data_IF_137213073575
#
_entry.id   IF_137213073575
#
_cell.length_a   1.000
_cell.length_b   1.000
_cell.length_c   1.000
_cell.angle_alpha   90.00
_cell.angle_beta   90.00
_cell.angle_gamma   90.00
#
_symmetry.space_group_name_H-M   'P 1'
#
loop_
_entity.id
_entity.type
_entity.pdbx_description
1 polymer ?
#
# COMPACT_ATOMS: atom_id res chain seq x y z
N UNK A 1 14.04 -2.77 47.61
CA UNK A 1 13.38 -2.85 46.43
C UNK A 1 13.45 -2.86 44.85
N UNK A 2 13.16 -4.30 44.46
CA UNK A 2 13.24 -4.17 42.75
C UNK A 2 12.14 -3.47 42.37
N UNK A 3 12.80 -2.96 41.32
CA UNK A 3 11.99 -1.86 39.68
C UNK A 3 11.70 -2.48 39.03
N UNK A 4 10.56 -3.07 38.37
CA UNK A 4 10.90 -3.83 36.59
C UNK A 4 9.68 -2.92 35.87
N UNK A 5 10.22 -2.33 34.71
CA UNK A 5 9.65 -1.85 33.49
C UNK A 5 9.32 -2.95 32.64
N UNK A 6 8.38 -3.43 31.84
CA UNK A 6 8.42 -4.51 30.89
C UNK A 6 7.11 -4.63 29.87
N UNK A 7 7.44 -4.76 28.72
CA UNK A 7 6.63 -4.41 27.68
C UNK A 7 5.81 -3.14 27.42
N UNK A 8 6.68 -2.13 27.49
CA UNK A 8 6.48 -0.81 27.62
C UNK A 8 6.94 -0.23 26.14
N UNK A 9 6.12 0.69 25.57
CA UNK A 9 6.26 1.20 24.06
C UNK A 9 6.13 2.72 24.22
N UNK A 10 7.13 3.23 23.36
CA UNK A 10 6.95 4.84 22.77
C UNK A 10 7.48 5.44 21.84
N UNK A 11 6.36 5.92 20.87
CA UNK A 11 6.98 6.61 19.50
C UNK A 11 7.07 8.33 20.02
N UNK A 12 7.00 8.51 21.46
CA UNK A 12 7.27 9.78 21.62
C UNK A 12 8.20 10.85 21.36
N UNK A 13 8.41 12.15 21.15
CA UNK A 13 9.23 13.35 21.05
C UNK A 13 9.76 13.65 22.54
N UNK A 14 10.75 13.10 22.93
CA UNK A 14 11.52 13.79 24.01
C UNK A 14 12.74 14.84 23.63
N UNK A 15 12.10 16.04 24.27
CA UNK A 15 13.28 17.05 24.22
C UNK A 15 13.42 17.91 25.70
N UNK A 16 14.88 17.55 25.86
CA UNK A 16 15.60 18.59 26.60
C UNK A 16 15.71 20.07 26.18
N UNK A 17 15.67 21.01 26.85
CA UNK A 17 15.58 22.65 26.69
C UNK A 17 16.65 22.91 27.21
N UNK A 18 16.74 22.90 28.19
CA UNK A 18 17.90 23.19 28.86
C UNK A 18 19.50 23.12 28.44
N UNK A 19 20.42 24.34 28.88
CA UNK A 19 21.60 24.63 28.87
C UNK A 19 22.59 25.07 29.55
N UNK A 20 21.83 25.26 30.74
CA UNK A 20 22.66 25.58 32.26
C UNK A 20 23.92 24.47 31.80
N UNK A 21 25.37 24.92 32.40
CA UNK A 21 26.06 24.13 32.27
C UNK A 21 27.17 23.43 33.84
N UNK A 22 25.84 24.24 34.75
CA UNK A 22 25.94 23.72 36.28
C UNK A 22 24.97 21.82 36.95
N UNK A 23 24.06 21.77 35.36
CA UNK A 23 23.58 20.62 35.50
C UNK A 23 23.98 19.69 34.45
N UNK A 24 23.41 18.44 35.08
CA UNK A 24 23.56 17.04 33.96
C UNK A 24 21.98 16.84 33.52
N UNK A 25 21.86 17.09 32.32
CA UNK A 25 20.32 16.16 31.58
C UNK A 25 20.77 14.90 31.79
N UNK A 26 19.75 14.28 31.81
CA UNK A 26 19.48 12.73 31.31
C UNK A 26 17.93 12.84 30.96
N UNK A 27 18.58 12.22 29.92
CA UNK A 27 17.26 12.09 28.51
C UNK A 27 17.19 10.78 27.92
N UNK A 28 16.16 10.08 28.25
CA UNK A 28 15.36 8.80 27.67
C UNK A 28 14.71 8.70 26.91
N UNK A 29 14.49 8.00 25.64
CA UNK A 29 13.04 7.64 25.38
C UNK A 29 11.80 6.94 26.17
N UNK A 30 12.13 6.20 26.84
CA UNK A 30 11.29 5.60 28.06
C UNK A 30 11.85 6.13 29.52
N UNK A 31 12.75 6.20 29.88
CA UNK A 31 13.27 6.72 30.98
C UNK A 31 14.39 7.30 30.86
N UNK A 32 14.44 8.93 31.53
CA UNK A 32 15.74 9.78 31.51
C UNK A 32 16.30 9.37 32.81
N UNK A 33 15.98 8.67 34.07
CA UNK A 33 17.03 8.73 34.83
C UNK A 33 16.68 7.63 36.02
N UNK A 34 17.17 6.35 36.00
CA UNK A 34 17.26 5.25 37.18
C UNK A 34 18.52 5.67 38.21
N UNK A 35 17.67 5.67 39.70
CA UNK A 35 18.32 6.08 40.90
C UNK A 35 18.18 4.65 41.48
N UNK A 36 18.70 4.44 42.55
CA UNK A 36 19.04 3.25 43.81
C UNK A 36 17.91 1.69 42.91
N UNK A 37 18.71 1.32 42.37
CA UNK A 37 18.89 -0.47 42.17
C UNK A 37 19.36 -1.08 43.34
N UNK A 38 18.40 -2.13 43.49
CA UNK A 38 18.13 -3.61 43.90
C UNK A 38 18.99 -4.29 42.74
N UNK A 39 19.33 -5.08 43.24
CA UNK A 39 20.47 -6.40 42.50
C UNK A 39 19.17 -7.09 41.34
N UNK A 40 18.10 -6.72 41.35
CA UNK A 40 17.16 -6.86 40.60
C UNK A 40 16.18 -5.96 39.98
N UNK A 41 16.17 -4.78 39.60
CA UNK A 41 15.66 -4.36 39.30
C UNK A 41 16.15 -4.04 37.09
N UNK A 42 14.90 -3.89 36.50
CA UNK A 42 15.14 -4.39 35.01
C UNK A 42 14.26 -3.65 34.26
N UNK A 43 14.59 -3.16 32.51
CA UNK A 43 14.23 -2.80 31.99
C UNK A 43 13.78 -4.29 30.62
N UNK A 44 12.93 -4.87 30.54
CA UNK A 44 12.57 -5.79 29.71
C UNK A 44 11.64 -5.48 28.49
N UNK A 45 12.13 -6.50 27.51
CA UNK A 45 10.84 -6.16 26.58
C UNK A 45 10.18 -4.74 26.00
N UNK A 46 11.31 -3.83 25.61
CA UNK A 46 10.70 -2.53 25.17
C UNK A 46 10.72 -2.35 24.16
N UNK A 47 9.76 -0.84 23.71
CA UNK A 47 10.28 -0.71 22.35
C UNK A 47 10.62 1.02 22.33
N UNK A 48 11.72 1.77 21.78
CA UNK A 48 11.16 2.76 21.21
C UNK A 48 11.59 3.31 20.04
N UNK A 49 10.89 3.79 19.05
CA UNK A 49 10.89 4.67 17.98
C UNK A 49 10.83 6.04 17.93
N UNK A 50 10.66 6.67 18.88
CA UNK A 50 10.10 8.79 18.67
C UNK A 50 11.51 8.64 18.25
N UNK A 51 11.35 10.01 19.12
CA UNK A 51 12.91 11.30 18.85
C UNK A 51 13.09 11.48 19.75
N UNK A 52 14.96 11.44 20.64
CA UNK A 52 15.32 12.19 21.62
C UNK A 52 16.30 13.42 21.09
N UNK A 53 16.31 14.28 22.04
CA UNK A 53 17.28 15.44 22.03
C UNK A 53 17.49 16.01 23.29
N UNK A 54 18.82 16.76 23.11
CA UNK A 54 19.15 17.36 24.27
C UNK A 54 20.10 18.30 24.20
N UNK A 55 20.02 19.55 24.05
CA UNK A 55 21.04 20.88 24.02
C UNK A 55 22.41 20.88 24.94
N UNK A 56 22.16 20.80 25.85
CA UNK A 56 22.85 20.22 27.06
C UNK A 56 24.13 19.59 27.12
N UNK A 57 25.85 20.01 26.89
CA UNK A 57 26.67 19.78 26.89
C UNK A 57 27.21 18.84 27.71
N UNK A 58 26.66 18.37 29.15
CA UNK A 58 26.77 17.57 30.11
C UNK A 58 25.91 16.27 30.21
N UNK A 59 24.97 16.63 28.50
CA UNK A 59 24.01 15.22 28.95
C UNK A 59 24.53 14.13 29.06
N UNK A 60 23.52 13.15 29.47
CA UNK A 60 23.42 11.69 28.79
C UNK A 60 21.90 11.12 28.39
N UNK A 61 22.44 10.73 26.61
CA UNK A 61 21.39 10.40 25.88
C UNK A 61 20.99 9.60 25.81
N UNK A 62 20.34 8.40 25.66
CA UNK A 62 19.55 7.13 25.04
C UNK A 62 18.17 6.82 24.82
N UNK A 63 17.96 6.24 23.90
CA UNK A 63 16.88 5.70 23.52
C UNK A 63 16.01 4.57 24.27
N UNK A 64 16.44 4.34 25.12
CA UNK A 64 15.74 3.47 25.97
C UNK A 64 15.70 4.09 27.78
N UNK A 65 17.52 4.45 28.11
CA UNK A 65 17.37 4.62 29.70
C UNK A 65 18.51 5.91 29.46
N UNK A 66 18.29 7.08 29.72
CA UNK A 66 19.13 8.31 29.95
C UNK A 66 20.62 7.91 30.79
N UNK A 67 20.25 7.99 31.69
CA UNK A 67 21.26 7.23 32.62
C UNK A 67 21.05 6.72 34.11
N UNK A 68 21.91 5.84 34.50
CA UNK A 68 21.74 5.11 36.00
C UNK A 68 22.88 5.35 36.42
N UNK A 69 22.43 6.17 37.56
CA UNK A 69 22.77 6.97 39.15
C UNK A 69 22.91 6.01 40.26
N UNK A 70 23.54 4.79 40.04
CA UNK A 70 23.91 3.95 41.54
C UNK A 70 24.79 4.66 41.77
N UNK A 71 24.77 4.51 43.23
CA UNK A 71 26.01 4.53 44.35
C UNK A 71 27.25 4.13 44.00
N UNK A 72 28.03 4.60 43.89
CA UNK A 72 29.39 3.90 42.46
C UNK A 72 30.42 3.32 43.81
N UNK A 73 29.84 3.39 44.92
CA UNK A 73 30.95 2.62 45.67
C UNK A 73 30.59 1.03 45.76
N UNK A 74 29.83 0.46 45.46
CA UNK A 74 29.81 -0.98 45.54
C UNK A 74 29.69 -1.47 44.37
N UNK A 75 29.95 -3.01 44.17
CA UNK A 75 30.14 -4.05 43.20
C UNK A 75 28.54 -4.81 42.61
N UNK A 76 27.47 -3.51 42.69
CA UNK A 76 26.43 -4.39 42.63
C UNK A 76 26.24 -4.01 41.20
N UNK A 77 25.47 -4.86 40.59
CA UNK A 77 24.53 -4.66 38.96
C UNK A 77 24.11 -3.91 39.51
N UNK A 78 24.46 -2.95 38.13
CA UNK A 78 23.17 -2.13 37.69
C UNK A 78 21.72 -2.40 37.05
N UNK A 79 21.02 -1.52 36.66
CA UNK A 79 19.58 -2.14 36.11
C UNK A 79 20.20 -3.01 35.06
N UNK A 80 19.42 -3.90 34.39
CA UNK A 80 19.62 -5.22 33.28
C UNK A 80 18.76 -4.48 32.64
N UNK A 81 19.05 -3.96 31.05
CA UNK A 81 18.22 -3.93 30.33
C UNK A 81 18.18 -5.05 28.97
N UNK A 82 16.93 -5.28 28.87
CA UNK A 82 17.25 -6.62 28.04
C UNK A 82 15.86 -7.09 27.26
N UNK A 83 16.07 -7.55 25.70
CA UNK A 83 15.60 -8.24 25.10
C UNK A 83 14.62 -6.21 24.10
N UNK A 84 15.30 -5.58 24.48
CA UNK A 84 14.73 -4.08 23.95
C UNK A 84 15.15 -3.57 22.65
N UNK A 85 14.36 -3.02 21.85
CA UNK A 85 14.90 -2.63 20.43
C UNK A 85 14.04 -0.92 20.53
N UNK A 86 15.22 -0.41 19.63
CA UNK A 86 15.47 1.35 19.47
C UNK A 86 15.22 1.42 17.77
N UNK A 87 14.31 1.46 17.58
CA UNK A 87 14.02 1.52 16.32
C UNK A 87 13.84 3.50 15.68
N UNK A 88 14.60 4.39 15.74
CA UNK A 88 14.39 5.14 15.48
C UNK A 88 16.02 5.51 14.65
N UNK A 89 16.13 6.80 13.83
CA UNK A 89 17.25 7.44 13.40
C UNK A 89 17.87 9.07 14.67
N UNK A 90 16.54 9.13 15.30
CA UNK A 90 16.06 10.57 15.88
C UNK A 90 16.76 10.44 17.08
N UNK A 91 18.62 10.30 17.61
CA UNK A 91 18.76 10.44 19.10
C UNK A 91 19.67 11.75 18.81
N UNK A 92 19.67 12.84 19.13
CA UNK A 92 20.60 13.79 19.11
C UNK A 92 20.94 14.36 20.21
N UNK A 93 22.05 14.88 20.70
CA UNK A 93 23.12 15.34 21.83
C UNK A 93 24.16 16.70 21.28
N UNK A 94 24.36 17.35 22.72
CA UNK A 94 25.29 18.22 22.10
C UNK A 94 26.55 17.49 22.28
N UNK A 95 27.01 17.10 22.85
CA UNK A 95 28.12 16.01 22.92
C UNK A 95 28.10 14.41 22.80
N UNK A 96 28.82 14.37 21.41
CA UNK A 96 28.79 12.91 20.82
C UNK A 96 29.14 11.59 21.64
N UNK A 97 30.11 11.73 22.55
CA UNK A 97 30.32 10.33 23.48
C UNK A 97 29.39 10.11 24.62
N UNK A 98 28.21 11.03 24.88
CA UNK A 98 27.20 10.77 25.74
C UNK A 98 26.27 10.25 24.96
N UNK A 99 25.73 10.33 23.84
CA UNK A 99 24.76 9.75 23.08
C UNK A 99 24.67 8.19 22.56
N UNK A 100 23.60 7.42 22.76
CA UNK A 100 23.51 6.16 22.56
C UNK A 100 22.61 6.09 22.24
N UNK A 101 22.34 4.92 21.83
CA UNK A 101 20.88 4.11 21.14
C UNK A 101 20.32 3.68 22.20
N UNK A 102 20.83 3.08 23.36
CA UNK A 102 20.30 2.10 24.61
C UNK A 102 20.47 2.55 25.78
N UNK A 103 21.43 2.83 26.10
CA UNK A 103 21.53 3.60 27.28
C UNK A 103 23.27 4.49 27.45
N UNK A 104 23.39 5.61 28.29
CA UNK A 104 24.63 6.47 28.13
C UNK A 104 25.94 6.46 29.14
N UNK A 105 25.29 5.23 30.32
CA UNK A 105 26.14 4.53 31.73
C UNK A 105 26.32 3.21 31.58
N UNK A 106 27.89 3.42 31.68
CA UNK A 106 28.55 1.99 31.73
C UNK A 106 27.91 0.99 32.73
N UNK A 107 27.71 1.23 34.13
CA UNK A 107 26.98 -0.06 34.86
C UNK A 107 25.41 -1.04 34.62
N UNK A 108 25.29 -0.61 33.64
CA UNK A 108 23.83 -1.54 33.10
C UNK A 108 24.18 -2.35 32.08
N UNK A 109 23.62 -3.45 32.70
CA UNK A 109 23.75 -5.19 32.03
C UNK A 109 23.08 -5.03 30.67
N UNK A 110 23.37 -4.94 29.37
CA UNK A 110 22.76 -4.60 28.54
C UNK A 110 22.64 -6.31 27.97
N UNK A 111 21.82 -6.51 27.15
CA UNK A 111 21.46 -7.94 26.91
C UNK A 111 20.61 -7.89 25.62
N UNK A 112 20.46 -9.05 24.59
CA UNK A 112 19.85 -9.72 23.67
C UNK A 112 18.86 -8.51 22.69
N UNK A 113 19.48 -6.81 23.14
CA UNK A 113 18.92 -5.87 22.43
C UNK A 113 19.09 -5.65 20.91
N UNK A 114 18.40 -4.19 20.06
CA UNK A 114 18.48 -4.07 18.59
C UNK A 114 18.48 -2.66 18.39
N UNK A 115 19.43 -2.05 17.94
CA UNK A 115 19.57 -0.54 17.38
C UNK A 115 19.91 -0.70 16.14
N UNK A 116 19.76 0.57 15.15
CA UNK A 116 20.14 0.77 14.37
C UNK A 116 21.87 0.50 14.05
N UNK A 117 22.13 0.11 12.96
CA UNK A 117 23.33 -0.54 12.35
C UNK A 117 24.44 0.78 12.35
N UNK A 118 23.54 2.26 12.36
CA UNK A 118 24.35 3.51 12.14
C UNK A 118 24.42 3.96 13.18
N UNK A 119 25.36 5.04 13.46
CA UNK A 119 25.46 5.71 14.40
C UNK A 119 24.65 6.82 14.70
N UNK A 120 23.96 7.46 16.05
CA UNK A 120 22.78 8.45 16.55
C UNK A 120 23.04 9.96 15.31
N UNK A 121 22.66 10.62 15.05
CA UNK A 121 22.71 12.09 14.62
C UNK A 121 23.90 13.00 14.53
N UNK A 122 24.82 13.25 14.36
CA UNK A 122 25.75 14.02 14.75
C UNK A 122 27.32 13.07 15.72
N UNK A 123 26.63 12.17 15.70
CA UNK A 123 27.74 11.03 16.43
C UNK A 123 29.23 10.95 15.24
N UNK A 124 30.26 11.36 15.60
CA UNK A 124 31.22 10.78 14.77
C UNK A 124 32.04 9.60 15.35
N UNK A 125 32.47 8.61 14.92
CA UNK A 125 32.95 7.72 15.42
C UNK A 125 34.03 7.67 14.72
N UNK A 126 35.45 8.44 15.51
CA UNK A 126 36.53 8.30 15.17
C UNK A 126 37.30 7.37 15.94
N UNK A 127 38.63 6.90 15.86
CA UNK A 127 39.62 5.59 15.94
C UNK A 127 40.04 5.96 17.46
N UNK A 128 39.96 7.60 17.42
CA UNK A 128 40.85 7.96 18.46
C UNK A 128 40.58 8.01 19.86
N UNK A 129 38.95 8.42 19.82
CA UNK A 129 37.77 8.42 20.96
C UNK A 129 37.36 7.17 21.40
N UNK A 130 36.92 6.41 20.44
CA UNK A 130 36.76 4.52 20.14
C UNK A 130 37.33 3.83 19.76
N UNK A 131 38.57 3.91 20.06
CA UNK A 131 39.67 2.69 19.54
C UNK A 131 39.33 1.13 18.97
N UNK A 132 38.08 0.55 19.76
CA UNK A 132 37.55 -0.72 20.23
C UNK A 132 36.33 -0.67 19.35
N UNK A 133 35.73 0.07 18.82
CA UNK A 133 34.11 0.16 18.27
C UNK A 133 34.36 -0.32 16.63
N UNK A 134 35.37 -0.94 15.86
CA UNK A 134 35.53 -1.30 14.48
C UNK A 134 33.76 -2.24 14.21
N UNK A 135 33.06 -1.39 14.08
CA UNK A 135 31.50 -1.87 13.25
C UNK A 135 30.50 -2.05 14.51
N UNK A 136 30.42 -1.78 15.70
CA UNK A 136 29.61 -2.11 16.28
C UNK A 136 28.83 -0.41 16.55
N UNK A 137 28.02 0.15 16.11
CA UNK A 137 28.01 1.21 17.00
C UNK A 137 27.14 1.32 18.15
N UNK A 138 27.53 2.58 18.71
CA UNK A 138 27.47 2.53 20.26
C UNK A 138 26.29 1.99 20.67
N UNK A 139 25.57 0.50 21.48
CA UNK A 139 24.44 0.73 22.28
C UNK A 139 24.96 1.15 23.44
N UNK A 140 25.69 1.13 23.94
CA UNK A 140 25.99 1.81 25.35
C UNK A 140 26.94 2.63 25.73
N UNK A 141 27.00 3.81 25.66
CA UNK A 141 27.92 4.81 25.99
C UNK A 141 29.26 4.39 26.68
N UNK A 142 30.76 4.38 26.69
CA UNK A 142 31.58 3.98 27.34
C UNK A 142 31.85 5.05 28.37
N UNK A 143 31.30 5.47 28.59
CA UNK A 143 31.58 6.69 29.57
C UNK A 143 31.46 6.31 31.24
N UNK A 144 32.36 6.20 31.70
CA UNK A 144 32.42 6.22 33.32
C UNK A 144 32.65 7.52 33.65
N UNK A 145 31.50 8.10 34.55
CA UNK A 145 31.52 9.42 34.81
C UNK A 145 32.22 8.97 36.36
N UNK A 146 32.97 9.27 36.91
CA UNK A 146 33.65 9.34 38.31
C UNK A 146 33.14 11.07 38.68
N UNK A 147 32.66 10.95 39.31
CA UNK A 147 31.68 12.53 39.81
C UNK A 147 33.12 12.87 41.08
N UNK A 148 33.72 12.05 41.68
CA UNK A 148 34.24 12.17 43.19
C UNK A 148 35.92 12.68 42.38
N UNK A 149 36.16 11.93 41.13
CA UNK A 149 37.26 12.74 40.61
C UNK A 149 37.48 13.48 39.90
N UNK A 150 36.00 13.95 38.93
CA UNK A 150 36.33 15.17 37.94
C UNK A 150 36.71 13.99 37.04
N UNK A 151 36.81 12.76 36.67
CA UNK A 151 37.24 12.25 35.63
C UNK A 151 36.09 11.49 34.85
N UNK A 152 35.98 11.90 33.86
CA UNK A 152 35.15 11.16 32.50
C UNK A 152 36.62 9.85 31.63
N UNK A 153 36.23 8.41 31.73
CA UNK A 153 36.58 7.12 31.39
C UNK A 153 35.97 6.56 30.81
N UNK A 154 36.35 5.87 29.47
CA UNK A 154 35.94 4.59 29.04
C UNK A 154 36.37 3.91 29.82
N UNK A 155 35.45 2.60 29.79
CA UNK A 155 36.33 1.39 30.29
C UNK A 155 36.51 0.77 29.06
N UNK A 156 37.92 0.20 29.26
CA UNK A 156 38.62 -0.22 28.07
C UNK A 156 37.82 -2.02 27.85
N UNK A 157 37.38 -2.57 28.87
CA UNK A 157 36.78 -4.16 29.20
C UNK A 157 35.63 -3.86 28.29
N UNK A 158 34.69 -3.02 28.57
CA UNK A 158 33.10 -3.07 28.24
C UNK A 158 32.90 -3.89 26.58
N UNK A 159 32.82 -4.94 26.15
CA UNK A 159 32.31 -5.54 24.80
C UNK A 159 30.93 -5.36 24.91
N UNK A 160 30.91 -4.60 23.59
CA UNK A 160 29.50 -4.27 23.29
C UNK A 160 28.60 -5.30 21.94
N UNK A 161 29.79 -6.49 22.12
CA UNK A 161 28.96 -7.37 21.21
C UNK A 161 28.44 -8.06 22.05
N UNK A 162 28.32 -7.92 23.15
CA UNK A 162 27.18 -8.98 24.42
C UNK A 162 26.02 -8.15 24.79
N UNK A 163 25.86 -6.70 23.82
CA UNK A 163 24.65 -6.21 23.98
C UNK A 163 23.43 -6.36 23.49
N UNK A 164 24.28 -7.19 22.18
CA UNK A 164 22.59 -7.58 21.51
C UNK A 164 23.20 -7.33 19.52
N UNK A 165 22.46 -6.56 18.98
CA UNK A 165 22.26 -6.34 17.77
C UNK A 165 22.38 -5.37 17.42
N UNK A 166 23.54 -4.84 16.38
CA UNK A 166 23.04 -3.67 15.54
C UNK A 166 22.38 -4.16 13.79
N UNK A 167 20.92 -3.35 13.27
CA UNK A 167 20.34 -4.12 12.01
C UNK A 167 20.13 -2.51 11.40
N UNK A 168 20.54 -3.11 9.92
CA UNK A 168 19.73 -2.03 8.80
C UNK A 168 18.57 -2.09 8.72
N UNK A 169 17.61 -2.93 8.94
CA UNK A 169 16.41 -3.41 9.08
C UNK A 169 15.90 -3.88 10.26
N UNK A 170 15.01 -3.13 10.27
CA UNK A 170 13.87 -3.52 11.67
C UNK A 170 12.69 -4.49 11.38
N UNK A 171 12.50 -4.58 10.36
CA UNK A 171 11.32 -5.36 9.65
C UNK A 171 11.58 -6.57 9.29
N UNK A 172 12.80 -7.02 9.19
CA UNK A 172 13.36 -8.90 9.19
C UNK A 172 12.67 -9.60 10.12
N UNK A 173 12.60 -10.88 9.35
CA UNK A 173 12.12 -11.96 10.34
C UNK A 173 12.86 -12.50 10.83
N UNK A 174 14.06 -12.21 11.11
CA UNK A 174 15.27 -12.62 12.32
C UNK A 174 14.96 -11.54 13.02
N UNK A 175 15.12 -10.24 13.14
CA UNK A 175 14.78 -9.53 14.53
C UNK A 175 13.59 -9.72 15.14
N UNK A 176 11.90 -10.07 14.55
CA UNK A 176 11.08 -10.75 15.24
C UNK A 176 11.44 -11.78 15.80
N UNK A 177 12.22 -12.78 15.24
CA UNK A 177 12.53 -14.53 15.79
C UNK A 177 13.58 -14.12 17.65
N UNK A 178 14.40 -12.97 17.04
CA UNK A 178 15.09 -12.90 18.32
C UNK A 178 14.59 -12.30 19.48
N UNK A 179 13.77 -11.32 19.02
CA UNK A 179 12.78 -11.03 20.14
C UNK A 179 12.18 -11.73 20.90
N UNK A 180 11.17 -12.58 19.81
CA UNK A 180 10.56 -13.08 20.53
C UNK A 180 11.18 -14.56 21.07
N UNK A 181 11.87 -15.24 21.40
CA UNK A 181 13.06 -16.37 21.16
C UNK A 181 13.36 -15.57 22.98
N UNK A 182 13.90 -14.37 23.06
CA UNK A 182 14.22 -13.72 24.63
C UNK A 182 13.13 -13.22 25.19
N UNK A 183 11.40 -13.00 24.57
CA UNK A 183 10.33 -12.22 25.20
C UNK A 183 10.34 -12.99 27.14
N UNK A 184 9.99 -12.47 27.81
CA UNK A 184 9.90 -12.78 29.18
C UNK A 184 8.26 -13.00 28.95
N UNK A 185 7.93 -13.86 30.04
CA UNK A 185 6.53 -14.59 30.27
C UNK A 185 5.40 -13.04 30.34
N UNK A 186 4.08 -13.64 29.25
CA UNK A 186 3.45 -12.67 29.18
C UNK A 186 3.46 -11.24 27.98
N UNK A 187 4.97 -11.48 27.13
CA UNK A 187 5.09 -10.52 26.30
C UNK A 187 4.95 -11.23 25.04
N UNK A 188 4.34 -10.69 23.96
CA UNK A 188 3.99 -11.25 22.99
C UNK A 188 4.54 -10.41 21.58
N UNK A 189 5.54 -10.73 21.12
CA UNK A 189 6.39 -9.59 19.78
C UNK A 189 5.40 -10.62 19.27
N UNK A 190 5.33 -9.37 17.70
CA UNK A 190 4.48 -9.55 16.69
C UNK A 190 5.33 -8.19 15.32
N UNK A 191 4.77 -8.68 14.06
CA UNK A 191 5.11 -8.05 12.98
C UNK A 191 4.65 -6.61 13.13
N UNK A 192 5.49 -5.39 13.19
CA UNK A 192 5.06 -4.03 13.02
C UNK A 192 4.91 -3.14 12.06
N UNK A 193 3.74 -2.24 12.01
CA UNK A 193 4.87 -1.38 11.02
C UNK A 193 6.23 -0.39 11.25
N UNK A 194 7.25 -0.36 10.54
CA UNK A 194 8.48 -0.59 10.47
C UNK A 194 10.01 -0.93 11.34
N UNK A 195 9.27 -1.67 12.41
CA UNK A 195 9.69 -2.53 13.57
C UNK A 195 8.49 -3.10 14.23
N UNK A 196 8.80 -4.35 14.88
CA UNK A 196 8.41 -5.27 15.76
C UNK A 196 7.95 -5.01 16.88
N UNK A 197 6.30 -5.02 17.16
CA UNK A 197 5.54 -4.27 18.22
C UNK A 197 4.76 -5.13 19.08
N UNK A 198 4.26 -4.71 19.80
CA UNK A 198 3.01 -6.48 20.87
C UNK A 198 2.10 -6.67 20.09
N UNK A 199 1.64 -7.61 20.53
CA UNK A 199 0.33 -8.10 19.75
C UNK A 199 -0.91 -7.16 20.69
N UNK A 200 -0.89 -6.58 21.67
CA UNK A 200 -2.15 -5.52 22.33
C UNK A 200 -1.91 -4.27 21.35
N UNK A 201 -0.53 -3.77 20.98
CA UNK A 201 -0.60 -2.71 20.29
C UNK A 201 -0.97 -2.27 18.73
N UNK A 202 -2.32 -2.56 18.73
CA UNK A 202 -3.25 -2.16 17.61
C UNK A 202 -2.85 -1.02 16.39
N UNK A 203 -2.31 -0.11 16.97
CA UNK A 203 -2.19 1.29 16.24
C UNK A 203 -0.45 0.80 15.64
N UNK A 204 0.33 -0.50 15.70
CA UNK A 204 1.58 -0.79 15.39
C UNK A 204 1.44 -1.67 14.33
N UNK A 205 0.35 -2.69 14.47
CA UNK A 205 0.13 -3.60 13.66
C UNK A 205 -0.11 -3.25 12.56
N UNK A 206 0.49 -3.56 11.28
CA UNK A 206 -0.54 -3.43 10.13
C UNK A 206 -1.72 -4.18 10.02
N UNK A 207 -3.09 -3.44 9.20
CA UNK A 207 -4.10 -3.40 8.85
C UNK A 207 -4.13 -4.88 7.80
N UNK A 208 -5.84 -5.97 7.97
CA UNK A 208 -5.40 -7.25 7.08
C UNK A 208 -6.40 -6.46 5.64
N UNK A 209 -5.37 -6.24 4.72
CA UNK A 209 -5.79 -5.89 3.21
C UNK A 209 -6.70 -7.09 2.52
N UNK A 210 -6.59 -8.25 2.80
CA UNK A 210 -7.18 -9.40 2.22
C UNK A 210 -8.54 -9.18 1.50
N UNK A 211 -9.57 -8.54 2.02
CA UNK A 211 -10.35 -8.35 1.04
C UNK A 211 -10.30 -7.18 -0.16
N UNK A 212 -9.08 -5.94 0.23
CA UNK A 212 -9.02 -5.23 -0.66
C UNK A 212 -8.23 -5.96 -1.80
N UNK A 213 -7.27 -6.72 -1.95
CA UNK A 213 -6.69 -7.35 -2.37
C UNK A 213 -7.45 -8.50 -3.40
N UNK A 214 -8.70 -8.87 -2.79
CA UNK A 214 -9.63 -9.99 -2.79
C UNK A 214 -10.02 -8.94 -4.73
N UNK A 215 -10.86 -7.50 -4.18
CA UNK A 215 -12.03 -6.90 -5.10
C UNK A 215 -10.86 -6.19 -5.77
N UNK A 216 -9.75 -5.85 -5.84
CA UNK A 216 -8.60 -5.42 -6.62
C UNK A 216 -8.43 -6.48 -8.02
N UNK A 217 -8.10 -7.82 -7.35
CA UNK A 217 -8.17 -9.40 -8.36
C UNK A 217 -9.59 -9.17 -9.28
N UNK A 218 -10.72 -8.72 -8.43
CA UNK A 218 -11.90 -9.25 -9.18
C UNK A 218 -11.98 -7.87 -10.19
N UNK A 219 -11.27 -6.72 -9.86
CA UNK A 219 -11.29 -5.37 -10.87
C UNK A 219 -10.77 -5.90 -12.08
N UNK A 220 -9.44 -6.33 -11.46
CA UNK A 220 -8.08 -6.33 -12.58
C UNK A 220 -8.72 -7.28 -14.13
N UNK A 221 -9.50 -8.85 -13.66
CA UNK A 221 -9.90 -9.58 -14.34
C UNK A 221 -11.39 -9.09 -15.14
N UNK A 222 -11.62 -7.71 -14.88
CA UNK A 222 -12.56 -7.10 -16.15
C UNK A 222 -11.58 -6.87 -16.92
N UNK A 223 -12.69 -6.93 -18.55
CA UNK A 223 -12.27 -5.68 -19.51
C UNK A 223 -12.52 -4.76 -19.27
N UNK A 224 -11.99 -3.92 -19.27
CA UNK A 224 -12.03 -2.65 -19.17
C UNK A 224 -12.54 -1.91 -20.85
N UNK A 225 -12.15 -2.49 -20.89
CA UNK A 225 -13.28 -2.23 -23.07
C UNK A 225 -14.18 -1.78 -23.10
N UNK A 226 -14.97 -2.83 -22.27
CA UNK A 226 -16.24 -3.07 -22.34
C UNK A 226 -17.37 -1.71 -21.81
N UNK A 227 -17.03 -1.46 -20.84
CA UNK A 227 -17.41 -0.12 -19.93
C UNK A 227 -17.21 1.36 -19.95
N UNK A 228 -18.59 1.97 -19.83
CA UNK A 228 -18.12 3.62 -20.26
C UNK A 228 -17.86 4.36 -19.19
N UNK A 229 -17.50 3.57 -17.33
CA UNK A 229 -17.39 4.09 -16.81
C UNK A 229 -16.39 3.45 -15.46
N UNK A 230 -15.40 2.87 -16.35
CA UNK A 230 -14.31 1.88 -15.99
C UNK A 230 -13.38 3.15 -14.61
N UNK A 231 -13.16 4.01 -15.51
CA UNK A 231 -12.16 4.97 -14.72
C UNK A 231 -12.28 4.90 -13.36
N UNK A 232 -13.88 4.84 -12.61
CA UNK A 232 -14.33 4.96 -11.25
C UNK A 232 -13.89 4.05 -10.50
N UNK A 233 -13.94 2.78 -11.50
CA UNK A 233 -12.83 1.59 -10.63
C UNK A 233 -11.23 1.89 -10.61
N UNK A 234 -10.51 2.43 -11.75
CA UNK A 234 -9.31 2.89 -11.42
C UNK A 234 -8.61 3.78 -10.57
N UNK A 235 -9.57 4.83 -10.15
CA UNK A 235 -9.87 5.89 -9.32
C UNK A 235 -9.27 5.16 -7.84
N UNK A 236 -10.61 4.50 -7.68
CA UNK A 236 -10.49 3.58 -6.03
C UNK A 236 -9.70 2.81 -6.27
N UNK A 237 -9.44 1.72 -6.79
CA UNK A 237 -8.03 0.90 -6.71
C UNK A 237 -6.67 2.58 -6.09
N UNK A 238 -6.89 3.42 -7.08
CA UNK A 238 -5.64 4.45 -6.40
C UNK A 238 -5.80 4.98 -5.73
N UNK A 239 -6.72 4.99 -4.98
CA UNK A 239 -7.13 6.00 -3.78
C UNK A 239 -6.74 5.10 -2.62
N UNK A 240 -6.06 3.64 -2.75
CA UNK A 240 -6.02 2.36 -1.27
C UNK A 240 -4.54 3.23 -0.71
N UNK A 241 -4.84 3.37 0.49
CA UNK A 241 -3.35 3.52 1.56
C UNK A 241 -3.29 2.50 1.97
N UNK A 242 -2.03 2.22 2.08
CA UNK A 242 -1.59 0.50 2.38
C UNK A 242 -0.82 0.93 3.78
N UNK A 243 -0.89 2.24 4.60
CA UNK A 243 -0.09 2.30 5.29
C UNK A 243 -1.16 2.32 6.64
N UNK A 244 -2.16 1.98 6.73
CA UNK A 244 -2.68 1.57 7.51
C UNK A 244 -2.55 0.33 8.60
N UNK A 245 -2.88 0.99 9.98
CA UNK A 245 -2.93 0.00 11.44
C UNK A 245 -4.09 -0.85 11.43
N UNK A 246 -3.99 -2.09 12.23
CA UNK A 246 -5.39 -2.67 12.28
C UNK A 246 -6.04 -1.58 13.63
N UNK A 247 -5.77 -0.60 14.05
CA UNK A 247 -7.01 0.21 14.50
C UNK A 247 -7.65 1.11 13.92
N UNK A 248 -7.14 0.91 12.42
CA UNK A 248 -8.05 1.82 11.58
C UNK A 248 -8.89 0.65 10.29
N UNK A 249 -8.48 -0.98 10.97
CA UNK A 249 -9.21 -1.65 9.90
C UNK A 249 -10.75 -1.32 9.44
N UNK A 250 -11.08 -0.65 10.24
CA UNK A 250 -12.69 -0.13 9.42
C UNK A 250 -12.48 1.02 8.25
N UNK A 251 -11.45 1.55 8.31
CA UNK A 251 -11.11 1.99 6.86
C UNK A 251 -10.42 1.33 5.73
N UNK A 252 -9.54 0.40 5.96
CA UNK A 252 -9.61 -0.58 5.18
C UNK A 252 -10.24 -1.38 4.60
N UNK A 253 -11.50 -1.87 5.20
CA UNK A 253 -12.65 -2.23 5.39
C UNK A 253 -13.36 -1.09 3.70
N UNK A 254 -13.29 -0.12 4.43
CA UNK A 254 -14.62 0.92 3.42
C UNK A 254 -13.64 0.97 2.31
N UNK A 255 -12.49 0.99 2.17
CA UNK A 255 -11.82 0.99 0.66
C UNK A 255 -12.17 -0.56 -0.11
N UNK A 256 -12.23 -1.42 0.46
CA UNK A 256 -12.87 -3.12 -0.10
C UNK A 256 -14.16 -2.55 -0.68
N UNK A 257 -14.76 -1.99 0.35
CA UNK A 257 -16.74 -1.71 -0.22
C UNK A 257 -16.38 -0.59 -1.47
N UNK A 258 -15.87 0.64 -1.59
CA UNK A 258 -15.66 1.54 -2.43
C UNK A 258 -15.03 1.04 -3.75
N UNK A 259 -14.11 -0.08 -4.12
CA UNK A 259 -13.99 -0.58 -5.27
C UNK A 259 -14.99 -1.59 -5.34
N UNK A 260 -16.03 -2.22 -4.22
CA UNK A 260 -17.00 -3.28 -4.68
C UNK A 260 -18.04 -2.33 -5.30
N UNK A 261 -18.32 -1.24 -4.86
CA UNK A 261 -19.38 -0.35 -5.36
C UNK A 261 -19.79 0.40 -6.42
N UNK A 262 -17.57 0.92 -6.65
CA UNK A 262 -17.58 1.13 -8.35
C UNK A 262 -17.40 -0.09 -9.05
N UNK A 263 -17.49 -1.36 -8.86
CA UNK A 263 -17.53 -2.55 -9.87
C UNK A 263 -18.72 -2.42 -9.85
N UNK A 264 -19.59 -2.45 -9.32
CA UNK A 264 -21.35 -2.83 -8.77
C UNK A 264 -21.56 -1.38 -10.11
N UNK A 265 -21.50 -0.56 -10.13
CA UNK A 265 -21.64 0.28 -10.97
C UNK A 265 -21.38 0.54 -12.20
N UNK A 266 -20.93 -0.64 -12.57
CA UNK A 266 -20.29 -0.23 -13.99
C UNK A 266 -21.08 -0.58 -15.07
N UNK A 267 -21.41 0.41 -16.13
CA UNK A 267 -21.65 0.42 -17.52
C UNK A 267 -21.63 0.09 -18.81
N UNK A 268 -21.91 -1.13 -19.03
CA UNK A 268 -22.24 -1.41 -20.38
C UNK A 268 -21.58 -0.06 -21.54
N UNK A 269 -20.61 -0.41 -22.28
CA UNK A 269 -21.12 0.56 -23.49
C UNK A 269 -22.26 -0.01 -24.81
N UNK A 270 -22.88 0.63 -25.14
CA UNK A 270 -24.16 0.50 -26.01
C UNK A 270 -23.17 -0.62 -27.08
N UNK A 271 -23.73 -1.06 -28.09
CA UNK A 271 -23.30 -2.18 -29.40
C UNK A 271 -23.12 -0.94 -30.75
N UNK A 272 -22.64 -1.30 -31.11
CA UNK A 272 -22.07 -0.78 -32.60
C UNK A 272 -22.98 -1.11 -33.40
N UNK A 273 -24.21 0.05 -34.10
CA UNK A 273 -25.40 -0.13 -34.83
C UNK A 273 -24.70 0.29 -36.11
N UNK A 274 -24.25 0.61 -36.58
CA UNK A 274 -23.23 1.18 -37.90
C UNK A 274 -23.51 -0.15 -39.19
N UNK A 275 -23.32 -0.94 -38.74
CA UNK A 275 -23.83 -2.57 -40.02
C UNK A 275 -25.56 -2.15 -40.00
N UNK A 276 -26.08 -2.15 -39.32
CA UNK A 276 -27.59 -1.96 -38.84
C UNK A 276 -28.45 -0.78 -40.10
N UNK A 277 -27.14 0.44 -39.23
CA UNK A 277 -28.04 1.50 -40.13
C UNK A 277 -27.68 1.71 -41.21
N UNK A 278 -26.35 1.25 -42.06
CA UNK A 278 -26.07 0.95 -43.31
C UNK A 278 -27.33 -0.29 -44.16
N UNK A 279 -27.60 -1.47 -43.39
CA UNK A 279 -28.33 -2.42 -43.53
C UNK A 279 -29.68 -1.13 -44.37
N UNK A 280 -30.41 -0.67 -43.14
CA UNK A 280 -31.79 -0.08 -43.22
C UNK A 280 -31.87 0.43 -44.46
N UNK A 281 -30.49 1.92 -44.99
CA UNK A 281 -30.50 2.57 -45.54
C UNK A 281 -30.45 2.38 -47.00
N UNK A 282 -29.90 0.79 -47.29
CA UNK A 282 -29.94 0.03 -48.17
C UNK A 282 -31.37 -0.14 -48.32
N UNK A 283 -32.10 -0.89 -47.54
CA UNK A 283 -33.62 -1.57 -47.34
C UNK A 283 -34.66 0.24 -48.27
N UNK A 284 -33.83 1.30 -47.56
CA UNK A 284 -34.50 2.48 -47.40
C UNK A 284 -34.45 3.26 -48.97
N UNK A 285 -33.08 2.97 -49.74
CA UNK A 285 -32.94 3.33 -51.33
C UNK A 285 -34.00 2.65 -52.03
N UNK A 286 -34.03 1.29 -51.73
CA UNK A 286 -34.67 0.62 -52.96
C UNK A 286 -36.25 1.33 -53.28
N UNK A 287 -36.70 1.27 -54.34
CA UNK A 287 -38.13 1.67 -54.96
C UNK A 287 -39.56 0.28 -54.47
N UNK A 288 -40.23 -0.08 -53.39
CA UNK A 288 -40.69 -1.64 -53.22
C UNK A 288 -41.53 -1.47 -54.12
N UNK A 289 -42.07 -0.34 -55.17
CA UNK A 289 -42.91 -0.85 -55.74
C UNK A 289 -42.31 -1.67 -57.04
N UNK A 290 -41.09 -2.06 -57.24
CA UNK A 290 -40.26 -2.66 -58.56
C UNK A 290 -40.27 -3.96 -58.10
N UNK A 291 -40.80 -4.33 -56.77
CA UNK A 291 -40.63 -5.72 -56.64
C UNK A 291 -42.34 -6.85 -56.17
N UNK A 292 -41.61 -8.01 -56.39
CA UNK A 292 -43.22 -8.54 -56.28
C UNK A 292 -43.77 -8.57 -54.54
N UNK A 293 -42.65 -8.75 -53.56
CA UNK A 293 -43.35 -8.75 -52.02
C UNK A 293 -42.23 -8.14 -51.95
N UNK A 294 -41.94 -7.05 -50.90
CA UNK A 294 -41.17 -6.27 -49.85
C UNK A 294 -41.61 -6.85 -48.47
N UNK A 295 -42.67 -7.48 -48.21
CA UNK A 295 -42.91 -7.53 -46.48
C UNK A 295 -41.87 -7.95 -45.53
N UNK A 296 -40.72 -9.03 -46.37
CA UNK A 296 -39.91 -9.35 -45.57
C UNK A 296 -38.51 -8.18 -44.67
N UNK A 297 -38.70 -7.60 -45.88
CA UNK A 297 -37.92 -6.62 -45.51
C UNK A 297 -38.17 -5.96 -44.71
N UNK A 298 -39.64 -5.15 -45.28
CA UNK A 298 -40.32 -4.32 -43.56
C UNK A 298 -39.91 -4.57 -42.33
N UNK A 299 -40.44 -6.06 -42.35
CA UNK A 299 -40.35 -7.08 -41.08
C UNK A 299 -38.54 -7.06 -40.40
N UNK A 300 -38.28 -6.93 -41.20
CA UNK A 300 -36.62 -7.35 -40.32
C UNK A 300 -36.30 -5.91 -40.06
N UNK A 301 -36.60 -4.95 -40.62
CA UNK A 301 -36.20 -3.56 -40.33
C UNK A 301 -36.80 -2.76 -39.24
N UNK A 302 -38.21 -3.33 -39.32
CA UNK A 302 -39.26 -3.44 -38.00
C UNK A 302 -38.89 -4.00 -36.79
N UNK A 303 -37.69 -5.18 -36.69
CA UNK A 303 -37.64 -6.11 -35.84
C UNK A 303 -36.26 -5.29 -35.36
N UNK A 304 -35.85 -4.60 -35.92
CA UNK A 304 -34.59 -4.16 -34.81
C UNK A 304 -34.64 -3.49 -33.61
N UNK A 305 -34.29 -3.66 -32.81
CA UNK A 305 -33.74 -4.00 -31.36
C UNK A 305 -32.53 -2.10 -31.42
N UNK A 306 -32.92 -1.28 -30.23
CA UNK A 306 -31.82 -0.75 -30.20
C UNK A 306 -30.81 -0.23 -28.26
N UNK A 307 -31.66 -1.38 -28.01
CA UNK A 307 -31.20 -1.10 -26.42
C UNK A 307 -30.27 -2.20 -25.70
N UNK A 308 -29.35 -2.93 -26.81
CA UNK A 308 -28.55 -3.54 -26.93
C UNK A 308 -26.87 -2.84 -26.11
N UNK A 309 -26.59 -3.89 -25.67
CA UNK A 309 -25.04 -2.93 -25.47
C UNK A 309 -23.75 -4.25 -26.18
N UNK A 310 -22.50 -3.41 -25.67
CA UNK A 310 -21.55 -4.34 -26.29
C UNK A 310 -21.21 -5.36 -26.58
N UNK A 311 -21.81 -6.50 -25.24
CA UNK A 311 -21.79 -7.41 -25.07
C UNK A 311 -22.88 -8.63 -25.56
N UNK A 312 -23.85 -8.02 -26.10
CA UNK A 312 -24.60 -8.10 -27.45
C UNK A 312 -24.81 -8.03 -28.65
N UNK A 313 -23.28 -7.40 -29.29
CA UNK A 313 -22.84 -7.13 -30.47
C UNK A 313 -23.29 -8.26 -31.70
N UNK A 314 -22.82 -9.44 -31.46
CA UNK A 314 -23.63 -10.63 -32.33
C UNK A 314 -24.92 -10.95 -32.42
N UNK A 315 -25.72 -10.30 -31.94
CA UNK A 315 -27.19 -10.15 -32.29
C UNK A 315 -27.54 -8.88 -33.26
N UNK A 316 -26.86 -7.91 -32.36
CA UNK A 316 -27.22 -6.39 -33.54
C UNK A 316 -26.37 -6.76 -34.77
N UNK A 317 -25.07 -7.42 -35.18
CA UNK A 317 -24.83 -8.08 -36.12
C UNK A 317 -26.07 -8.66 -36.79
N UNK A 318 -26.33 -9.38 -36.47
CA UNK A 318 -27.86 -10.53 -36.77
C UNK A 318 -28.67 -9.76 -37.51
N UNK A 319 -29.09 -8.66 -36.70
CA UNK A 319 -30.16 -7.75 -37.42
C UNK A 319 -30.13 -6.90 -38.74
N UNK A 320 -28.49 -6.77 -38.66
CA UNK A 320 -28.39 -6.48 -39.89
C UNK A 320 -28.20 -7.19 -41.21
N UNK A 321 -27.67 -8.70 -40.80
CA UNK A 321 -27.49 -9.52 -41.42
C UNK A 321 -29.11 -10.62 -42.21
N UNK A 322 -30.22 -10.24 -41.03
CA UNK A 322 -31.24 -9.94 -41.22
C UNK A 322 -31.79 -9.42 -42.27
N UNK A 323 -32.01 -8.05 -42.39
CA UNK A 323 -32.44 -7.00 -43.32
C UNK A 323 -31.68 -7.51 -44.89
N UNK A 324 -30.45 -7.66 -44.57
CA UNK A 324 -29.40 -7.75 -46.19
C UNK A 324 -30.04 -9.46 -46.60
N UNK A 325 -30.44 -10.29 -45.76
CA UNK A 325 -30.82 -11.60 -46.44
C UNK A 325 -32.05 -11.53 -47.05
N UNK A 326 -33.08 -10.17 -46.94
CA UNK A 326 -34.39 -10.25 -46.65
C UNK A 326 -34.37 -9.46 -48.09
N UNK A 327 -33.28 -8.41 -48.52
CA UNK A 327 -32.75 -7.48 -49.42
C UNK A 327 -32.62 -8.59 -50.31
N UNK A 328 -31.79 -9.28 -50.34
CA UNK A 328 -31.54 -10.66 -51.19
C UNK A 328 -32.27 -11.17 -51.99
N UNK A 329 -33.27 -11.75 -51.17
CA UNK A 329 -34.38 -12.44 -51.18
C UNK A 329 -35.44 -11.69 -52.38
N UNK A 330 -35.35 -10.74 -52.71
CA UNK A 330 -36.37 -9.58 -53.09
C UNK A 330 -36.07 -10.05 -54.91
N UNK A 331 -37.55 -10.32 -55.17
CA UNK A 331 -37.26 -10.53 -56.63
C UNK A 331 -38.19 -9.54 -57.27
N UNK A 332 -37.84 -8.97 -58.65
CA UNK A 332 -38.05 -7.89 -59.13
C UNK A 332 -39.80 -8.68 -59.61
N UNK A 333 -41.06 -7.49 -60.00
CA UNK A 333 -41.81 -7.93 -61.05
C UNK A 333 -41.45 -7.89 -62.25
N UNK A 334 -42.59 -9.30 -62.72
CA UNK A 334 -42.58 -9.50 -64.17
C UNK A 334 -42.75 -8.09 -64.90
N UNK A 335 -41.75 -7.81 -66.60
CA UNK A 335 -42.13 -6.81 -67.11
C UNK A 335 -43.60 -6.39 -67.46
N UNK A 336 -43.69 -5.46 -67.76
CA UNK A 336 -45.26 -5.60 -67.92
C UNK A 336 -44.96 -5.42 -69.80
N UNK A 337 -45.94 -5.76 -70.41
CA UNK A 337 -45.95 -6.35 -71.90
C UNK A 337 -47.01 -5.57 -72.44
N UNK A 338 -47.80 -4.89 -71.60
CA UNK A 338 -48.96 -4.85 -72.06
C UNK A 338 -49.05 -4.13 -73.19
N UNK A 339 -48.37 -3.04 -72.93
CA UNK A 339 -47.93 -2.02 -74.67
C UNK A 339 -47.60 -2.59 -75.65
N UNK A 340 -46.71 -3.56 -75.63
CA UNK A 340 -46.15 -4.29 -76.64
C UNK A 340 -46.84 -5.21 -76.92
N UNK A 341 -47.72 -6.03 -76.02
CA UNK A 341 -49.22 -6.88 -77.17
C UNK A 341 -50.13 -5.86 -77.53
N UNK A 342 -50.04 -5.17 -76.90
CA UNK A 342 -51.50 -3.85 -78.05
C UNK A 342 -50.94 -3.69 -79.33
N UNK A 343 -49.34 -3.11 -79.46
CA UNK A 343 -48.57 -2.55 -80.90
C UNK A 343 -48.83 -3.80 -81.26
N UNK A 344 -48.04 -5.62 -80.54
CA UNK A 344 -48.53 -6.21 -81.99
C UNK A 344 -49.41 -6.66 -82.21
N UNK A 345 -50.61 -6.67 -81.35
CA UNK A 345 -52.05 -6.62 -81.87
C UNK A 345 -52.57 -5.98 -83.40
N UNK A 346 -52.25 -4.67 -82.85
CA UNK A 346 -52.17 -3.26 -83.84
C UNK A 346 -51.71 -3.85 -85.07
N UNK A 347 -50.65 -4.17 -84.82
CA UNK A 347 -49.64 -4.69 -86.19
C UNK A 347 -50.32 -5.74 -87.10
N UNK A 348 -50.17 -6.79 -86.21
CA UNK A 348 -51.18 -8.46 -86.87
C UNK A 348 -52.92 -7.64 -87.47
N UNK A 349 -52.97 -6.83 -87.03
CA UNK A 349 -54.23 -5.87 -87.83
C UNK A 349 -54.10 -5.15 -88.96
N UNK A 350 -53.43 -5.26 -88.92
CA UNK A 350 -52.88 -4.54 -90.45
C UNK A 350 -53.24 -5.09 -91.67
N UNK A 351 -53.86 -5.13 -92.76
CA UNK A 351 -53.76 -6.27 -93.89
C UNK A 351 -52.43 -5.77 -95.00
N UNK A 352 -51.90 -6.98 -95.17
CA UNK A 352 -50.48 -6.43 -95.71
C UNK A 352 -50.80 -5.68 -97.54
N UNK A 353 -51.74 -6.21 -98.21
CA UNK A 353 -52.42 -5.58 -98.84
C UNK A 353 -52.60 -4.32 -99.21
N UNK A 354 -53.39 -3.69 -97.96
CA UNK A 354 -53.41 -1.93 -97.91
C UNK A 354 -52.60 -1.38 -97.86
N UNK A 355 -51.05 -1.67 -97.95
CA UNK A 355 -49.59 -0.97 -97.76
C UNK A 355 -48.79 -1.24 -98.79
N UNK A 356 -48.20 -0.57 -99.56
CA UNK A 356 -47.04 -0.49 -100.73
C UNK A 356 -45.54 -1.02 -100.27
N UNK A 357 -45.59 -1.37 -98.42
CA UNK A 357 -44.37 -1.82 -98.09
C UNK A 357 -44.40 -2.21 -97.14
N UNK A 358 -44.93 -3.91 -96.61
CA UNK A 358 -44.98 -4.33 -95.23
C UNK A 358 -43.97 -5.49 -94.87
N UNK A 359 -42.50 -4.59 -95.11
CA UNK A 359 -41.50 -5.99 -95.11
C UNK A 359 -40.81 -5.15 -93.69
#
# INVERSE_FOLDING_TARGET
WSTQVKGCASDATVISTESDEDHVDTVGGLIGQWENSADSSSITDCWFSGSVSCNNIYSAVGGILGANFENFSGNKPGVIIKNCIVATKNITGAEPGNITWITAVVKTHVTDCIWPDTPPDGVTLDEETYPDNKGNYLAVAKLVVDWDAGTAGADPTFDQSSCGTAVSNFTSADVLAGLQTNAGAGVEWVAGIGHPTFAWDDNNIPADYTAVDAVIAKATALDSSLYTNYSAVEDSINSVDRAKSKAQQTEVDAMAKAIEDAIAALQYKDADYTKVDEAIAKANALNKDNYKDFSAVETAVKAVVRDKNITEQSEVDAMAKAIEDAIAALQYKDADYTKVDAAIAKANALKKDDYKDFS
#
